data_IF_428789078458
#
_entry.id   IF_428789078458
#
_cell.length_a   1.000
_cell.length_b   1.000
_cell.length_c   1.000
_cell.angle_alpha   90.00
_cell.angle_beta   90.00
_cell.angle_gamma   90.00
#
_symmetry.space_group_name_H-M   'P 1'
#
loop_
_entity.id
_entity.type
_entity.pdbx_description
1 polymer ?
#
# COMPACT_ATOMS: atom_id res chain seq x y z
N UNK A 1 -6.67 -0.21 8.79
CA UNK A 1 -6.61 -1.44 7.19
C UNK A 1 -6.85 -2.35 7.97
N UNK A 2 -7.80 -3.27 7.83
CA UNK A 2 -8.39 -4.49 8.50
C UNK A 2 -8.58 -5.60 7.12
N UNK A 3 -9.11 -4.80 6.43
CA UNK A 3 -9.06 -6.40 4.70
C UNK A 3 -7.79 -6.63 4.23
N UNK A 4 -6.60 -5.58 4.49
CA UNK A 4 -5.19 -5.55 4.20
C UNK A 4 -4.33 -6.59 5.42
N UNK A 5 -5.16 -6.75 6.84
CA UNK A 5 -4.57 -7.71 7.42
C UNK A 5 -4.95 -9.01 7.54
N UNK A 6 -6.26 -9.10 6.59
CA UNK A 6 -6.76 -10.10 6.59
C UNK A 6 -6.38 -11.11 5.16
N UNK A 7 -6.03 -10.35 4.55
CA UNK A 7 -5.39 -10.82 3.30
C UNK A 7 -4.14 -11.45 3.82
N UNK A 8 -3.24 -10.63 4.70
CA UNK A 8 -2.21 -11.39 4.98
C UNK A 8 -2.12 -12.29 5.61
N UNK A 9 -2.77 -12.56 6.61
CA UNK A 9 -3.28 -13.86 7.73
C UNK A 9 -3.60 -14.96 6.61
N UNK A 10 -3.56 -14.87 5.56
CA UNK A 10 -3.87 -15.84 4.63
C UNK A 10 -3.21 -15.76 3.30
N UNK A 11 -1.66 -15.09 3.86
CA UNK A 11 -0.31 -15.36 2.99
C UNK A 11 -1.00 -14.75 1.06
N UNK A 12 -1.85 -14.04 0.94
CA UNK A 12 -2.43 -13.49 -0.17
C UNK A 12 -1.44 -12.57 -0.85
N UNK A 13 -0.72 -12.27 -2.11
CA UNK A 13 -0.27 -11.17 -2.82
C UNK A 13 -1.03 -9.67 -2.70
N UNK A 14 -0.24 -9.16 -1.50
CA UNK A 14 -0.95 -7.40 -1.35
C UNK A 14 0.04 -6.69 -1.80
N UNK A 15 -0.68 -5.31 -2.13
CA UNK A 15 -0.36 -3.77 -3.06
C UNK A 15 -0.41 -3.38 -1.70
N UNK A 16 0.08 -3.08 -0.87
CA UNK A 16 -0.71 -1.58 0.14
C UNK A 16 -0.37 -0.34 0.13
N UNK A 17 -1.02 0.32 -0.15
CA UNK A 17 -1.02 1.26 -0.21
C UNK A 17 -0.85 2.94 0.87
N UNK A 18 0.18 3.16 0.88
CA UNK A 18 0.53 4.11 2.24
C UNK A 18 0.57 5.58 1.56
N UNK A 19 -0.08 6.80 2.71
CA UNK A 19 0.11 8.18 2.67
C UNK A 19 0.28 8.61 4.37
N UNK A 20 -0.76 9.20 4.75
CA UNK A 20 -0.64 9.66 6.11
C UNK A 20 0.18 8.64 7.06
N UNK A 21 -0.20 7.34 6.92
CA UNK A 21 -0.28 6.05 8.04
C UNK A 21 1.60 5.65 7.51
N UNK A 22 1.96 4.94 8.60
CA UNK A 22 3.21 4.29 8.13
C UNK A 22 3.56 2.28 8.32
N UNK A 23 3.75 1.95 7.22
CA UNK A 23 4.05 1.15 6.92
C UNK A 23 4.90 0.25 7.83
N UNK A 24 5.84 0.76 8.44
CA UNK A 24 6.27 0.33 9.52
C UNK A 24 5.76 0.04 10.76
N UNK A 25 5.01 0.69 10.91
CA UNK A 25 3.46 0.79 12.23
C UNK A 25 2.70 -0.04 12.07
N UNK A 26 1.90 0.26 11.06
CA UNK A 26 0.37 -0.77 10.15
C UNK A 26 0.72 -1.29 9.59
N UNK A 27 1.67 -1.46 8.48
CA UNK A 27 1.87 -2.36 7.26
C UNK A 27 1.39 -4.06 7.74
N UNK A 28 1.44 -4.67 6.49
CA UNK A 28 1.20 -5.95 6.68
C UNK A 28 1.49 -6.75 7.11
N UNK A 29 1.86 -7.65 7.96
CA UNK A 29 2.91 -8.85 8.29
C UNK A 29 2.23 -9.84 7.51
N UNK A 30 2.83 -10.71 6.75
CA UNK A 30 2.64 -11.53 5.72
C UNK A 30 3.79 -12.42 5.01
N UNK A 31 3.84 -14.20 5.24
CA UNK A 31 5.01 -14.87 4.77
C UNK A 31 4.67 -15.07 2.81
N UNK A 32 3.43 -14.36 2.45
CA UNK A 32 2.92 -13.96 1.10
C UNK A 32 3.80 -12.92 0.63
N UNK A 33 3.91 -12.40 -1.07
CA UNK A 33 4.46 -11.54 -1.46
C UNK A 33 4.03 -10.03 -1.10
N UNK A 34 4.44 -8.90 -0.72
CA UNK A 34 4.29 -7.83 -0.36
C UNK A 34 4.72 -6.45 -1.00
N UNK A 35 4.14 -5.61 -1.44
CA UNK A 35 4.71 -4.85 -2.12
C UNK A 35 3.99 -3.38 -1.97
N UNK A 36 4.88 -2.40 -1.06
CA UNK A 36 4.63 -1.10 -0.04
C UNK A 36 4.64 -0.41 -1.59
N UNK A 37 3.76 0.44 -1.52
CA UNK A 37 3.10 1.82 -2.25
C UNK A 37 3.41 3.35 -1.41
N UNK A 38 4.22 3.59 -1.28
CA UNK A 38 3.94 5.09 -0.49
C UNK A 38 4.01 6.36 -0.68
N UNK A 39 2.99 7.29 -0.71
CA UNK A 39 3.64 8.81 -1.18
C UNK A 39 4.79 9.28 -1.13
N UNK A 40 5.27 10.22 -1.57
CA UNK A 40 6.50 10.99 -1.61
C UNK A 40 6.53 12.43 -1.06
N UNK A 41 5.45 12.74 -0.20
CA UNK A 41 4.97 13.85 0.56
C UNK A 41 6.02 14.29 1.82
N UNK A 42 6.55 15.05 2.38
CA UNK A 42 7.17 15.37 3.20
C UNK A 42 6.39 15.44 4.79
N UNK A 43 5.22 15.21 4.28
CA UNK A 43 4.29 15.42 5.51
C UNK A 43 4.29 13.50 6.13
N UNK A 44 4.80 12.73 5.46
CA UNK A 44 4.62 11.30 5.68
C UNK A 44 5.85 10.87 6.66
N UNK A 45 5.51 9.94 7.37
CA UNK A 45 4.01 9.87 7.84
C UNK A 45 3.59 10.49 8.93
N UNK A 46 2.21 11.56 9.09
CA UNK A 46 1.80 12.71 9.75
C UNK A 46 0.71 11.83 10.62
N UNK A 47 0.11 10.40 10.07
CA UNK A 47 -0.97 10.19 11.32
C UNK A 47 -2.73 11.21 11.01
N UNK A 48 -2.19 12.49 10.53
CA UNK A 48 -3.45 13.21 10.55
C UNK A 48 -4.64 12.51 10.19
N UNK A 49 -5.73 12.87 11.40
CA UNK A 49 -7.10 12.83 11.30
C UNK A 49 -7.85 14.18 10.66
N UNK A 50 -6.89 14.85 10.56
CA UNK A 50 -7.89 16.01 9.67
C UNK A 50 -6.55 16.65 9.29
N UNK A 51 -6.62 16.41 8.04
CA UNK A 51 -5.06 16.84 7.24
C UNK A 51 -5.69 17.98 5.92
N UNK A 52 -5.19 19.57 6.53
CA UNK A 52 -4.85 20.51 5.64
C UNK A 52 -4.49 20.42 4.44
N UNK A 53 -3.72 19.40 4.30
CA UNK A 53 -3.17 19.66 2.77
C UNK A 53 -4.30 18.71 1.76
N UNK A 54 -5.46 18.24 2.31
CA UNK A 54 -6.69 17.21 1.72
C UNK A 54 -5.87 15.89 1.11
N UNK A 55 -4.93 15.13 1.67
CA UNK A 55 -4.13 13.89 1.61
C UNK A 55 -3.33 14.03 0.23
N UNK A 56 -2.67 15.11 0.02
CA UNK A 56 -1.96 15.51 -1.12
C UNK A 56 -0.83 13.81 -1.25
N UNK A 57 -0.28 13.23 -0.23
CA UNK A 57 0.15 12.31 0.07
C UNK A 57 -0.55 10.86 -0.80
N UNK A 58 -1.94 10.72 -0.98
CA UNK A 58 -2.43 9.75 -1.41
C UNK A 58 -2.59 10.07 -3.23
N UNK A 59 -2.75 11.24 -3.00
CA UNK A 59 -3.35 12.34 -4.36
C UNK A 59 -1.96 11.63 -5.21
N UNK A 60 -0.60 11.75 -4.79
CA UNK A 60 0.53 10.88 -5.49
C UNK A 60 1.01 9.64 -6.35
N UNK A 61 0.27 9.32 -5.41
CA UNK A 61 0.02 7.85 -6.23
C UNK A 61 -1.22 7.41 -7.21
N UNK A 62 -0.55 7.41 -8.41
CA UNK A 62 -1.49 7.50 -9.53
C UNK A 62 -2.28 5.87 -9.34
N UNK A 63 -3.06 5.79 -10.20
CA UNK A 63 -4.22 4.75 -10.20
C UNK A 63 -3.17 4.02 -11.49
N UNK A 64 -2.35 4.32 -12.44
CA UNK A 64 -1.56 3.43 -13.35
C UNK A 64 -0.72 2.83 -12.65
N UNK A 65 -0.05 3.63 -11.82
CA UNK A 65 0.62 2.73 -10.88
C UNK A 65 0.68 1.75 -9.89
N UNK A 66 -0.17 1.69 -9.78
CA UNK A 66 -0.79 0.73 -8.79
C UNK A 66 -1.55 -0.50 -9.88
N UNK A 67 -2.12 0.28 -11.36
CA UNK A 67 -2.88 -0.89 -11.89
C UNK A 67 -1.11 -1.77 -12.53
N UNK A 68 -0.03 -1.20 -12.80
CA UNK A 68 1.39 -1.71 -12.70
C UNK A 68 1.70 -2.82 -12.18
N UNK A 69 1.71 -2.15 -10.71
CA UNK A 69 2.23 -3.06 -9.84
C UNK A 69 0.86 -4.13 -9.36
N UNK A 70 0.11 -4.17 -9.42
CA UNK A 70 -0.83 -5.37 -9.08
C UNK A 70 -0.69 -6.02 -10.96
N UNK A 71 -0.68 -5.81 -11.78
CA UNK A 71 -0.10 -6.70 -13.05
C UNK A 71 0.93 -7.53 -12.69
N UNK A 72 2.13 -6.49 -12.21
CA UNK A 72 3.45 -7.13 -12.19
C UNK A 72 3.06 -8.35 -11.09
N UNK A 73 2.54 -8.08 -9.44
CA UNK A 73 2.14 -9.06 -9.29
C UNK A 73 1.66 -9.94 -9.06
N UNK A 74 0.03 -10.26 -10.10
CA UNK A 74 -0.56 -11.45 -10.55
C UNK A 74 1.07 -12.05 -12.04
N UNK A 75 1.23 -11.13 -12.85
CA UNK A 75 2.13 -12.22 -13.66
C UNK A 75 3.01 -12.81 -12.85
N UNK A 76 3.73 -12.69 -11.47
CA UNK A 76 4.18 -13.59 -10.53
C UNK A 76 3.68 -14.48 -10.28
N UNK A 77 2.67 -15.06 -10.32
CA UNK A 77 1.76 -15.92 -9.84
C UNK A 77 0.99 -17.04 -11.09
N UNK A 78 1.53 -16.28 -12.43
CA UNK A 78 0.71 -17.14 -13.73
C UNK A 78 1.72 -17.19 -14.35
N UNK A 79 2.98 -17.17 -14.46
CA UNK A 79 3.65 -17.82 -15.50
C UNK A 79 4.57 -18.61 -15.15
N UNK A 80 3.67 -20.19 -14.77
CA UNK A 80 4.57 -21.37 -15.04
C UNK A 80 3.46 -22.24 -15.25
#
# INVERSE_FOLDING_TARGET
>A
SGPMHIAAAFDRPIVAIFGPTSPQKTGPVSRGPVDILQGKRNCIPCFSRACKRKLECMEDISPEEVFRRVTAMLGFLGMS
#
